data_IF_874776093414
#
_entry.id   IF_874776093414
#
_cell.length_a   1.000
_cell.length_b   1.000
_cell.length_c   1.000
_cell.angle_alpha   90.00
_cell.angle_beta   90.00
_cell.angle_gamma   90.00
#
_symmetry.space_group_name_H-M   'P 1'
#
loop_
_entity.id
_entity.type
_entity.pdbx_description
1 polymer ?
#
# COMPACT_ATOMS: atom_id res chain seq x y z
N UNK A 1 -15.72 -22.20 -106.43
CA UNK A 1 -15.48 -22.95 -105.27
C UNK A 1 -14.38 -22.17 -103.96
N UNK A 2 -14.53 -22.48 -103.29
CA UNK A 2 -15.21 -22.77 -101.56
C UNK A 2 -14.63 -22.00 -100.38
N UNK A 3 -15.52 -20.52 -99.93
CA UNK A 3 -15.60 -20.50 -98.75
C UNK A 3 -14.61 -20.71 -97.46
N UNK A 4 -14.54 -19.53 -96.86
CA UNK A 4 -14.55 -20.09 -94.83
C UNK A 4 -14.20 -18.96 -94.25
N UNK A 5 -14.62 -17.97 -93.38
CA UNK A 5 -14.02 -18.12 -91.74
C UNK A 5 -14.60 -18.96 -91.36
N UNK A 6 -13.78 -19.13 -89.84
CA UNK A 6 -13.94 -18.05 -88.57
C UNK A 6 -12.54 -18.17 -87.46
N UNK A 7 -12.74 -17.65 -87.03
CA UNK A 7 -11.83 -17.72 -84.50
C UNK A 7 -11.35 -16.80 -85.07
N UNK A 8 -11.41 -15.92 -83.71
CA UNK A 8 -11.96 -15.96 -82.57
C UNK A 8 -10.98 -16.48 -81.53
N UNK A 9 -10.76 -15.83 -80.40
CA UNK A 9 -10.06 -15.53 -79.12
C UNK A 9 -10.27 -14.59 -78.44
N UNK A 10 -10.57 -14.51 -77.39
CA UNK A 10 -11.00 -13.97 -75.84
C UNK A 10 -10.17 -12.69 -75.41
N UNK A 11 -10.63 -11.75 -74.71
CA UNK A 11 -10.12 -11.01 -74.13
C UNK A 11 -9.26 -11.95 -72.75
N UNK A 12 -8.28 -10.82 -71.93
CA UNK A 12 -8.72 -10.10 -70.45
C UNK A 12 -9.02 -8.73 -70.14
N UNK A 13 -9.89 -8.23 -69.90
CA UNK A 13 -9.73 -6.95 -69.21
C UNK A 13 -8.48 -6.96 -67.71
N UNK A 14 -7.84 -5.80 -67.72
CA UNK A 14 -7.26 -5.37 -66.77
C UNK A 14 -8.00 -4.57 -65.62
N UNK A 15 -7.54 -5.71 -64.74
CA UNK A 15 -8.86 -4.75 -64.02
C UNK A 15 -7.88 -3.93 -62.87
N UNK A 16 -8.31 -2.41 -63.08
CA UNK A 16 -7.11 -1.57 -62.07
C UNK A 16 -8.20 -1.82 -60.60
N UNK A 17 -7.18 -2.06 -59.74
CA UNK A 17 -7.69 -2.17 -58.49
C UNK A 17 -7.35 -0.85 -57.72
N UNK A 18 -8.26 -0.34 -57.41
CA UNK A 18 -8.64 1.08 -56.81
C UNK A 18 -7.93 0.62 -55.41
N UNK A 19 -7.20 0.81 -54.92
CA UNK A 19 -6.34 1.31 -53.50
C UNK A 19 -7.12 2.33 -52.54
N UNK A 20 -8.63 1.76 -51.95
CA UNK A 20 -9.00 2.45 -51.17
C UNK A 20 -8.02 2.47 -50.07
N UNK A 21 -7.58 3.41 -49.58
CA UNK A 21 -7.24 3.63 -47.59
C UNK A 21 -7.80 3.46 -46.69
N UNK A 22 -8.21 2.54 -45.84
CA UNK A 22 -8.79 2.42 -45.12
C UNK A 22 -8.68 4.04 -44.19
N UNK A 23 -9.69 4.56 -44.36
CA UNK A 23 -10.05 5.82 -43.34
C UNK A 23 -10.74 5.30 -41.60
N UNK A 24 -9.63 4.70 -41.14
CA UNK A 24 -9.94 4.84 -39.31
C UNK A 24 -10.69 6.39 -39.36
N UNK A 25 -11.50 6.75 -38.37
CA UNK A 25 -12.82 7.17 -38.22
C UNK A 25 -11.68 8.50 -37.34
N UNK A 26 -10.94 9.46 -38.03
CA UNK A 26 -10.08 10.64 -37.72
C UNK A 26 -10.74 11.57 -36.80
N UNK A 27 -11.79 11.68 -37.03
CA UNK A 27 -12.67 13.19 -35.98
C UNK A 27 -12.80 13.01 -34.23
N UNK A 28 -12.52 11.72 -33.90
CA UNK A 28 -12.90 11.42 -32.42
C UNK A 28 -11.44 11.53 -31.84
N UNK A 29 -10.07 11.50 -32.34
CA UNK A 29 -8.80 11.59 -31.72
C UNK A 29 -8.86 13.23 -31.16
N UNK A 30 -9.37 13.77 -32.71
CA UNK A 30 -8.64 15.10 -31.94
C UNK A 30 -9.35 16.01 -31.21
N UNK A 31 -10.96 15.45 -30.51
CA UNK A 31 -11.76 15.78 -29.92
C UNK A 31 -11.36 15.01 -28.46
N UNK A 32 -11.10 14.17 -28.60
CA UNK A 32 -10.49 13.87 -27.09
C UNK A 32 -9.09 14.57 -26.77
N UNK A 33 -8.26 14.76 -27.92
CA UNK A 33 -6.76 15.43 -27.45
C UNK A 33 -7.57 16.97 -26.97
N UNK A 34 -7.76 17.65 -27.89
CA UNK A 34 -8.20 18.84 -27.90
C UNK A 34 -8.92 19.25 -26.41
N UNK A 35 -9.97 18.49 -25.44
CA UNK A 35 -10.73 18.36 -24.19
C UNK A 35 -9.01 17.86 -23.51
N UNK A 36 -8.17 17.22 -23.31
CA UNK A 36 -7.22 17.30 -22.63
C UNK A 36 -6.13 18.33 -22.45
N UNK A 37 -5.77 18.76 -23.98
CA UNK A 37 -5.50 19.96 -23.39
C UNK A 37 -6.21 21.34 -22.59
N UNK A 38 -7.18 21.54 -22.51
CA UNK A 38 -8.03 22.40 -21.92
C UNK A 38 -8.17 22.26 -20.94
N UNK A 39 -7.63 20.80 -20.18
CA UNK A 39 -8.12 20.36 -19.03
C UNK A 39 -6.83 19.88 -18.14
N UNK A 40 -5.88 20.21 -19.26
CA UNK A 40 -4.25 20.32 -18.72
C UNK A 40 -4.02 21.65 -18.31
N UNK A 41 -4.34 22.61 -19.65
CA UNK A 41 -4.08 23.75 -19.19
C UNK A 41 -4.94 24.77 -18.06
N UNK A 42 -5.86 23.97 -18.04
CA UNK A 42 -6.69 24.63 -16.38
C UNK A 42 -6.10 24.23 -15.23
N UNK A 43 -5.42 22.75 -15.48
CA UNK A 43 -4.38 22.48 -14.20
C UNK A 43 -3.71 23.24 -13.81
N UNK A 44 -2.81 23.66 -14.60
CA UNK A 44 -1.78 25.02 -14.44
C UNK A 44 -2.27 25.94 -13.67
N UNK A 45 -2.99 26.46 -13.92
CA UNK A 45 -4.01 27.77 -13.86
C UNK A 45 -4.39 28.11 -12.12
N UNK A 46 -5.23 26.47 -12.29
CA UNK A 46 -6.11 26.67 -10.84
C UNK A 46 -5.84 25.59 -10.47
N UNK A 47 -4.67 25.18 -9.64
CA UNK A 47 -4.04 24.20 -8.63
C UNK A 47 -4.75 22.78 -8.49
N UNK A 48 -5.05 22.35 -9.75
CA UNK A 48 -5.62 20.91 -8.67
C UNK A 48 -6.88 20.49 -9.47
N UNK A 49 -7.69 20.84 -9.78
CA UNK A 49 -8.79 20.19 -10.18
C UNK A 49 -8.89 19.79 -12.18
N UNK A 50 -9.18 18.93 -11.75
CA UNK A 50 -9.74 18.27 -13.11
C UNK A 50 -11.42 18.00 -13.34
N UNK A 51 -11.99 19.08 -14.02
CA UNK A 51 -13.31 19.38 -14.05
C UNK A 51 -14.40 19.05 -13.23
N UNK A 52 -14.28 17.76 -12.11
CA UNK A 52 -14.83 17.33 -11.05
C UNK A 52 -14.26 16.63 -10.00
N UNK A 53 -13.26 16.90 -10.18
CA UNK A 53 -12.53 15.43 -9.38
C UNK A 53 -10.83 16.30 -8.73
N UNK A 54 -10.42 16.40 -7.27
CA UNK A 54 -9.44 17.01 -7.13
C UNK A 54 -8.33 16.00 -7.63
N UNK A 55 -7.07 16.19 -8.07
CA UNK A 55 -6.23 15.31 -8.50
C UNK A 55 -5.03 15.81 -7.71
N UNK A 56 -3.68 15.25 -7.21
CA UNK A 56 -2.82 15.30 -6.42
C UNK A 56 -1.55 15.31 -7.21
N UNK A 57 -1.43 15.24 -8.51
CA UNK A 57 0.01 14.86 -9.09
C UNK A 57 -0.10 16.22 -10.35
N UNK A 58 -0.82 17.40 -10.36
CA UNK A 58 -1.29 18.73 -11.57
C UNK A 58 0.63 18.87 -12.22
N UNK A 59 1.17 18.93 -11.65
CA UNK A 59 2.50 19.15 -11.91
C UNK A 59 2.95 17.99 -13.05
N UNK A 60 3.04 17.02 -12.55
CA UNK A 60 3.03 15.94 -13.37
C UNK A 60 2.09 15.78 -14.50
N UNK A 61 1.10 15.72 -14.27
CA UNK A 61 0.32 15.52 -15.48
C UNK A 61 0.51 16.89 -16.37
N UNK A 62 0.40 17.86 -15.61
CA UNK A 62 1.41 19.12 -16.98
C UNK A 62 2.41 18.54 -17.80
N UNK A 63 3.39 18.50 -17.54
CA UNK A 63 4.58 17.65 -18.02
C UNK A 63 4.75 16.37 -18.82
N UNK A 64 4.02 15.26 -18.47
CA UNK A 64 3.62 14.30 -18.74
C UNK A 64 2.37 14.61 -20.25
N UNK A 65 1.21 15.17 -20.24
CA UNK A 65 0.23 15.06 -21.20
C UNK A 65 0.87 16.43 -22.24
N UNK A 66 1.67 17.21 -21.68
CA UNK A 66 2.41 18.46 -22.63
C UNK A 66 3.33 17.97 -23.51
N UNK A 67 4.36 17.08 -23.03
CA UNK A 67 5.39 15.99 -23.41
C UNK A 67 4.61 14.93 -24.55
N UNK A 68 3.36 14.83 -24.24
CA UNK A 68 2.63 13.34 -25.26
C UNK A 68 1.72 14.13 -26.27
N UNK A 69 2.21 15.38 -26.31
CA UNK A 69 1.34 16.22 -27.49
C UNK A 69 -0.14 16.17 -26.94
N UNK A 70 -0.30 15.87 -25.93
CA UNK A 70 -2.14 15.81 -25.47
C UNK A 70 -2.41 14.74 -25.71
N UNK A 71 -1.94 13.60 -26.56
CA UNK A 71 -2.83 12.22 -26.63
C UNK A 71 -3.20 11.34 -25.41
N UNK A 72 -4.41 10.93 -25.50
CA UNK A 72 -4.77 9.83 -24.32
C UNK A 72 -3.72 8.97 -24.07
N UNK A 73 -3.26 8.25 -22.72
CA UNK A 73 -2.48 7.47 -22.61
C UNK A 73 -3.19 6.02 -22.02
N UNK A 74 -4.33 6.04 -21.46
CA UNK A 74 -5.42 4.50 -20.89
C UNK A 74 -6.45 4.74 -22.03
N UNK A 75 -6.39 5.30 -22.82
CA UNK A 75 -7.51 5.52 -23.75
C UNK A 75 -7.14 5.05 -25.26
N UNK A 76 -7.99 5.01 -26.19
CA UNK A 76 -7.78 4.74 -27.97
C UNK A 76 -6.58 3.84 -28.08
N UNK A 77 -5.95 4.51 -28.49
CA UNK A 77 -4.42 3.37 -29.27
C UNK A 77 -3.07 3.84 -28.11
N UNK A 78 -4.02 4.42 -27.03
CA UNK A 78 -2.64 5.04 -25.99
C UNK A 78 -1.42 4.01 -25.56
N UNK A 79 -0.65 4.13 -24.47
CA UNK A 79 0.43 3.28 -24.40
C UNK A 79 -0.03 2.23 -23.55
N UNK A 80 -0.41 2.44 -22.61
CA UNK A 80 -1.23 2.15 -21.18
C UNK A 80 -2.61 1.60 -21.49
N UNK A 81 -3.13 2.30 -22.73
CA UNK A 81 -4.48 1.29 -22.87
C UNK A 81 -5.23 0.17 -22.16
N UNK A 82 -4.42 -0.83 -22.38
CA UNK A 82 -4.50 -2.47 -21.71
C UNK A 82 -3.97 -2.58 -20.70
N UNK A 83 -3.59 -1.48 -19.76
CA UNK A 83 -3.33 -2.09 -18.62
C UNK A 83 -4.15 -1.10 -17.51
N UNK A 84 -5.36 -0.66 -17.97
CA UNK A 84 -6.59 0.17 -16.96
C UNK A 84 -6.83 -1.08 -15.97
N UNK A 85 -6.99 -2.32 -16.54
CA UNK A 85 -8.03 -3.20 -15.65
C UNK A 85 -6.41 -3.94 -14.77
N UNK A 86 -5.15 -3.49 -14.98
CA UNK A 86 -4.25 -3.87 -14.03
C UNK A 86 -3.92 -2.62 -13.10
N UNK A 87 -4.29 -1.72 -13.31
CA UNK A 87 -4.36 -0.57 -12.94
C UNK A 87 -5.28 -0.48 -11.74
N UNK A 88 -6.32 -0.78 -11.64
CA UNK A 88 -7.88 -1.15 -10.87
C UNK A 88 -7.46 -2.18 -10.03
N UNK A 89 -7.04 -3.64 -10.54
CA UNK A 89 -6.63 -4.73 -9.67
C UNK A 89 -5.79 -3.99 -8.64
N UNK A 90 -4.73 -3.25 -8.68
CA UNK A 90 -3.46 -2.92 -7.72
C UNK A 90 -4.15 -2.09 -7.17
N UNK A 91 -5.27 -1.05 -7.39
CA UNK A 91 -5.93 -0.15 -6.67
C UNK A 91 -6.79 -0.55 -5.74
N UNK A 92 -7.17 -1.82 -6.03
CA UNK A 92 -8.19 -2.50 -4.97
C UNK A 92 -7.42 -3.60 -4.04
N UNK A 93 -6.52 -4.13 -4.12
CA UNK A 93 -5.16 -4.97 -4.02
C UNK A 93 -4.36 -4.13 -2.97
N UNK A 94 -4.41 -2.71 -3.01
CA UNK A 94 -3.58 -1.75 -1.96
C UNK A 94 -4.33 -1.88 -0.44
N UNK A 95 -5.63 -2.07 -0.51
CA UNK A 95 -6.29 -2.52 0.70
C UNK A 95 -6.17 -3.27 1.66
N UNK A 96 -5.38 -4.80 0.79
CA UNK A 96 -4.79 -5.08 1.98
C UNK A 96 -3.44 -4.81 2.66
N UNK A 97 -2.64 -3.77 2.33
CA UNK A 97 -2.07 -2.35 2.68
C UNK A 97 -2.12 -1.81 3.71
N UNK A 98 -3.59 -1.73 3.50
CA UNK A 98 -3.65 -0.48 4.69
C UNK A 98 -4.35 0.99 3.91
N UNK A 99 -4.25 0.71 2.33
CA UNK A 99 -4.61 2.22 1.57
C UNK A 99 -6.18 1.94 1.22
N UNK A 100 -6.66 2.92 1.11
CA UNK A 100 -8.16 2.93 0.98
C UNK A 100 -8.29 3.33 -1.08
N UNK A 101 -8.58 2.34 -1.23
CA UNK A 101 -9.24 2.45 -2.39
C UNK A 101 -9.53 4.13 -3.49
N UNK A 102 -10.52 4.45 -2.75
CA UNK A 102 -11.44 5.73 -2.93
C UNK A 102 -10.27 6.94 -3.40
N UNK A 103 -8.92 6.95 -2.59
CA UNK A 103 -8.36 7.59 -2.25
C UNK A 103 -6.91 7.75 -4.16
N UNK A 104 -7.56 6.56 -4.75
CA UNK A 104 -6.93 6.90 -6.07
C UNK A 104 -8.43 6.67 -7.49
N UNK A 105 -9.28 7.34 -6.89
CA UNK A 105 -10.02 7.63 -7.57
C UNK A 105 -11.06 6.21 -8.07
N UNK A 106 -10.80 5.12 -7.50
CA UNK A 106 -11.72 3.86 -7.93
C UNK A 106 -12.91 4.09 -8.24
N UNK A 107 -13.82 4.34 -7.80
CA UNK A 107 -15.36 4.90 -7.67
C UNK A 107 -16.10 5.32 -8.99
N UNK A 108 -14.62 6.22 -9.43
CA UNK A 108 -14.94 7.01 -10.46
C UNK A 108 -14.43 6.47 -11.61
N UNK A 109 -12.95 5.93 -11.45
CA UNK A 109 -12.60 4.82 -13.18
C UNK A 109 -13.46 3.85 -13.21
N UNK A 110 -14.19 3.17 -12.35
CA UNK A 110 -14.86 2.16 -11.90
C UNK A 110 -16.18 2.35 -12.83
N UNK A 111 -16.95 3.23 -12.04
CA UNK A 111 -18.25 3.65 -13.12
C UNK A 111 -18.10 4.27 -14.26
N UNK A 112 -17.11 4.88 -14.28
CA UNK A 112 -16.37 4.90 -15.99
C UNK A 112 -17.80 6.01 -16.54
N UNK A 113 -18.21 7.13 -15.46
CA UNK A 113 -19.49 7.44 -16.22
C UNK A 113 -19.04 9.10 -16.93
N UNK A 114 -16.99 9.28 -16.62
CA UNK A 114 -17.07 10.39 -16.97
C UNK A 114 -16.66 10.52 -18.17
N UNK A 115 -15.86 11.66 -19.03
CA UNK A 115 -15.90 11.81 -20.50
C UNK A 115 -14.37 11.08 -20.40
N UNK A 116 -13.69 10.50 -21.19
CA UNK A 116 -12.67 10.12 -21.81
C UNK A 116 -11.26 10.91 -21.41
N UNK A 117 -11.35 12.05 -21.64
CA UNK A 117 -10.21 13.21 -21.19
C UNK A 117 -10.44 13.15 -19.74
N UNK A 118 -11.49 13.31 -18.93
CA UNK A 118 -11.33 13.78 -17.68
C UNK A 118 -10.77 12.35 -17.04
N UNK A 119 -11.40 10.78 -17.50
CA UNK A 119 -11.02 9.54 -16.85
C UNK A 119 -9.29 9.31 -17.36
N UNK A 120 -8.81 9.67 -18.63
CA UNK A 120 -7.52 9.46 -18.85
C UNK A 120 -6.73 9.96 -17.65
N UNK A 121 -6.79 11.66 -17.25
CA UNK A 121 -6.32 12.34 -16.39
C UNK A 121 -6.41 11.60 -15.14
N UNK A 122 -7.24 11.57 -14.61
CA UNK A 122 -7.67 10.33 -13.28
C UNK A 122 -7.29 8.98 -13.02
N UNK A 123 -7.20 8.07 -14.24
CA UNK A 123 -5.85 7.02 -14.06
C UNK A 123 -4.66 7.38 -14.32
N UNK A 124 -3.96 8.78 -14.98
CA UNK A 124 -2.98 8.94 -14.86
C UNK A 124 -2.55 9.13 -13.17
N UNK A 125 -3.47 10.21 -13.01
CA UNK A 125 -3.08 10.70 -11.08
C UNK A 125 -2.82 9.71 -10.06
N UNK A 126 -4.14 8.69 -10.55
CA UNK A 126 -4.62 7.54 -9.88
C UNK A 126 -2.81 6.74 -9.32
N UNK A 127 -2.31 6.50 -10.85
CA UNK A 127 -1.01 5.35 -10.94
C UNK A 127 0.08 6.24 -10.21
N UNK A 128 -0.28 7.67 -10.58
CA UNK A 128 1.00 8.20 -9.57
C UNK A 128 0.71 7.99 -8.81
N UNK A 129 -0.22 8.71 -7.49
CA UNK A 129 -0.67 8.73 -6.54
C UNK A 129 -0.45 7.29 -5.43
N UNK A 130 -0.56 5.86 -6.38
CA UNK A 130 -0.19 4.68 -6.03
C UNK A 130 1.16 4.79 -5.99
N UNK A 131 2.28 5.09 -7.26
CA UNK A 131 3.56 5.23 -6.89
C UNK A 131 4.04 5.89 -5.57
N UNK A 132 3.90 7.54 -5.11
CA UNK A 132 4.16 8.04 -4.63
C UNK A 132 3.72 7.63 -3.01
N UNK A 133 2.74 6.84 -2.91
CA UNK A 133 2.26 6.45 -1.97
C UNK A 133 3.15 5.24 -1.60
N UNK A 134 3.26 3.95 -2.36
CA UNK A 134 4.28 2.83 -2.20
C UNK A 134 5.57 3.30 -1.86
N UNK A 135 5.96 4.35 -2.54
CA UNK A 135 7.17 4.77 -2.69
C UNK A 135 7.43 5.31 -0.88
N UNK A 136 6.91 6.29 -0.63
CA UNK A 136 7.11 7.27 0.60
C UNK A 136 6.04 7.44 1.78
N UNK A 137 4.83 6.50 1.35
CA UNK A 137 3.82 6.91 2.64
C UNK A 137 2.53 7.69 2.13
N UNK A 138 1.98 7.55 2.65
CA UNK A 138 0.38 7.89 2.55
C UNK A 138 0.19 9.58 3.40
N UNK A 139 0.50 9.70 4.43
CA UNK A 139 0.42 10.75 5.34
C UNK A 139 1.76 11.46 5.93
N UNK A 140 1.56 12.40 5.80
CA UNK A 140 2.84 13.40 6.22
C UNK A 140 2.64 13.77 7.58
N UNK A 141 2.60 12.88 8.77
CA UNK A 141 2.78 12.96 10.22
C UNK A 141 1.82 12.61 10.93
N UNK A 142 2.78 11.37 10.98
CA UNK A 142 2.07 9.80 12.30
C UNK A 142 2.76 10.21 13.65
N UNK A 143 3.90 10.45 13.74
CA UNK A 143 4.79 11.00 15.22
C UNK A 143 5.48 12.21 14.96
N UNK A 144 6.08 13.14 16.23
CA UNK A 144 6.43 14.80 15.75
C UNK A 144 8.41 14.12 15.72
N UNK A 145 8.11 12.59 16.70
CA UNK A 145 9.89 12.57 17.09
C UNK A 145 10.42 11.60 15.98
N UNK A 146 9.84 11.62 14.91
CA UNK A 146 10.68 10.43 13.69
C UNK A 146 11.46 11.73 12.56
N UNK A 147 12.82 11.27 12.42
CA UNK A 147 13.61 11.92 11.93
C UNK A 147 14.30 10.98 10.67
N UNK A 148 13.35 10.46 10.32
CA UNK A 148 13.71 9.74 9.09
C UNK A 148 13.39 10.93 8.08
N UNK A 149 14.70 10.97 6.79
CA UNK A 149 14.39 11.64 5.43
C UNK A 149 13.49 10.59 4.19
N UNK A 150 12.47 11.58 4.16
CA UNK A 150 11.00 10.70 3.38
C UNK A 150 12.53 10.51 1.80
N UNK A 151 12.31 9.27 1.58
CA UNK A 151 12.28 9.28 0.32
C UNK A 151 10.65 9.56 -0.39
N UNK A 152 11.31 10.32 -1.73
CA UNK A 152 10.13 10.95 -2.70
C UNK A 152 10.52 10.44 -4.09
N UNK A 153 9.33 10.10 -4.70
CA UNK A 153 9.27 9.74 -6.17
C UNK A 153 9.13 10.63 -7.10
N UNK A 154 9.88 11.00 -7.38
CA UNK A 154 9.63 11.87 -8.74
C UNK A 154 9.00 11.49 -9.53
N UNK A 155 7.08 11.67 -9.54
CA UNK A 155 6.16 11.29 -10.39
C UNK A 155 6.27 11.59 -11.85
N UNK A 156 7.14 12.55 -12.62
CA UNK A 156 7.11 12.66 -13.66
C UNK A 156 8.39 11.90 -14.40
N UNK A 157 9.20 11.69 -13.33
CA UNK A 157 10.25 10.71 -14.21
C UNK A 157 9.62 9.19 -13.89
N UNK A 158 9.24 9.19 -13.00
CA UNK A 158 8.99 7.30 -12.75
C UNK A 158 7.83 6.98 -13.64
N UNK A 159 6.72 8.07 -14.37
CA UNK A 159 6.14 7.79 -15.26
C UNK A 159 6.63 7.59 -16.91
N UNK A 160 7.98 8.38 -17.15
CA UNK A 160 8.34 8.29 -18.54
C UNK A 160 8.92 7.25 -18.36
N UNK A 161 9.93 6.86 -17.10
CA UNK A 161 10.90 5.30 -17.06
C UNK A 161 9.61 4.14 -17.43
N UNK A 162 8.23 3.93 -16.69
CA UNK A 162 7.58 3.09 -16.92
C UNK A 162 6.50 2.70 -18.59
N UNK A 163 6.73 4.16 -19.46
CA UNK A 163 6.54 3.99 -20.58
C UNK A 163 7.65 3.76 -21.34
N UNK A 164 8.61 3.78 -21.09
CA UNK A 164 9.90 3.12 -22.15
C UNK A 164 10.21 2.04 -21.31
N UNK A 165 9.66 1.32 -20.22
CA UNK A 165 10.05 -0.12 -20.23
C UNK A 165 8.57 -0.90 -20.50
N UNK A 166 8.21 -0.41 -21.46
CA UNK A 166 6.94 -1.51 -21.64
C UNK A 166 5.33 -0.88 -21.14
N UNK A 167 5.63 -0.41 -19.83
CA UNK A 167 4.60 0.09 -19.61
C UNK A 167 3.61 -0.90 -18.68
N UNK A 168 4.26 -1.93 -17.93
CA UNK A 168 3.56 -2.77 -17.14
C UNK A 168 3.59 -2.21 -15.90
N UNK A 169 2.32 -1.78 -15.72
CA UNK A 169 2.04 -1.02 -14.46
C UNK A 169 1.65 -2.04 -13.31
N UNK A 170 1.11 -3.37 -13.29
CA UNK A 170 1.15 -4.08 -12.25
C UNK A 170 2.41 -4.45 -11.64
N UNK A 171 3.53 -5.04 -12.35
CA UNK A 171 4.54 -5.67 -12.20
C UNK A 171 5.48 -4.35 -11.32
N UNK A 172 5.30 -3.10 -11.75
CA UNK A 172 6.07 -1.68 -11.23
C UNK A 172 5.50 -1.18 -10.22
N UNK A 173 3.76 -1.15 -10.16
CA UNK A 173 3.39 -0.99 -8.94
C UNK A 173 4.02 -1.97 -8.18
N UNK A 174 3.88 -3.04 -7.38
CA UNK A 174 4.71 -3.89 -6.97
C UNK A 174 5.70 -3.93 -6.31
N UNK A 175 6.88 -3.77 -7.28
CA UNK A 175 7.94 -3.65 -6.66
C UNK A 175 8.11 -2.44 -6.31
N UNK A 176 7.49 -1.83 -6.01
CA UNK A 176 7.32 -0.20 -4.81
C UNK A 176 7.47 -0.76 -3.84
N UNK A 177 6.48 -1.88 -3.00
CA UNK A 177 6.22 -2.21 -1.94
C UNK A 177 7.49 -2.63 -1.02
N UNK A 178 7.38 -2.00 -0.17
CA UNK A 178 8.81 -2.64 0.86
C UNK A 178 8.88 -3.67 0.69
N UNK A 179 10.18 -4.58 0.65
CA UNK A 179 10.43 -5.81 0.50
C UNK A 179 10.87 -6.76 1.72
N UNK A 180 10.85 -5.77 2.77
CA UNK A 180 11.38 -6.22 4.01
C UNK A 180 10.54 -7.84 4.79
N UNK A 181 10.94 -8.53 5.52
CA UNK A 181 10.10 -9.80 5.78
C UNK A 181 9.51 -9.46 6.95
N UNK A 182 9.65 -8.36 7.80
CA UNK A 182 8.39 -7.99 8.42
C UNK A 182 7.45 -7.20 7.97
N UNK A 183 7.42 -6.54 6.79
CA UNK A 183 6.56 -5.93 6.22
C UNK A 183 5.37 -7.12 5.35
N UNK A 184 6.28 -8.23 4.85
CA UNK A 184 5.26 -8.94 4.58
C UNK A 184 4.28 -9.77 5.62
N UNK A 185 5.03 -9.82 7.13
CA UNK A 185 4.96 -10.23 8.19
C UNK A 185 3.29 -10.08 8.78
N UNK A 186 3.47 -8.68 8.57
CA UNK A 186 3.11 -7.69 9.30
C UNK A 186 1.31 -7.88 7.83
N UNK A 187 1.41 -7.84 7.02
CA UNK A 187 0.68 -8.33 5.79
C UNK A 187 -0.09 -9.54 6.08
N UNK A 188 0.31 -10.82 6.20
CA UNK A 188 -0.01 -11.80 6.83
C UNK A 188 -1.17 -11.81 7.68
N UNK A 189 -0.45 -11.13 9.40
CA UNK A 189 -1.24 -11.42 10.26
C UNK A 189 -2.28 -10.14 9.99
N UNK A 190 -2.40 -9.22 8.86
CA UNK A 190 -3.25 -8.38 8.84
C UNK A 190 -4.57 -9.01 8.44
N UNK A 191 -4.43 -9.66 6.97
CA UNK A 191 -5.39 -10.40 6.40
C UNK A 191 -5.75 -11.53 7.19
N UNK A 192 -5.03 -12.47 8.14
CA UNK A 192 -5.08 -13.43 8.99
C UNK A 192 -6.68 -12.71 9.95
N UNK A 193 -6.36 -11.72 10.44
CA UNK A 193 -7.22 -10.66 11.23
C UNK A 193 -8.19 -10.52 10.43
N UNK A 194 -8.43 -9.71 8.93
CA UNK A 194 -9.68 -8.94 8.40
C UNK A 194 -10.24 -10.58 8.04
N UNK A 195 -9.80 -11.55 7.79
CA UNK A 195 -10.77 -12.48 7.65
C UNK A 195 -11.43 -13.58 8.82
N UNK A 196 -11.18 -12.84 10.20
CA UNK A 196 -11.97 -13.82 11.20
C UNK A 196 -13.28 -13.34 11.20
N UNK A 197 -14.30 -14.11 11.72
CA UNK A 197 -15.58 -13.33 12.15
C UNK A 197 -15.78 -12.89 13.47
N UNK A 198 -16.70 -12.08 13.44
CA UNK A 198 -17.07 -10.50 14.91
C UNK A 198 -17.63 -11.33 16.08
N UNK A 199 -17.14 -12.79 16.22
CA UNK A 199 -17.77 -13.10 17.46
C UNK A 199 -17.15 -13.28 18.48
N UNK A 200 -15.77 -12.85 18.11
CA UNK A 200 -14.45 -13.49 19.31
C UNK A 200 -14.89 -11.58 20.51
N UNK A 201 -15.89 -10.88 19.91
CA UNK A 201 -15.36 -9.29 20.04
C UNK A 201 -15.95 -9.10 21.50
N UNK A 202 -17.14 -9.73 22.39
CA UNK A 202 -17.15 -9.98 23.78
C UNK A 202 -16.30 -9.19 24.67
N UNK A 203 -16.76 -7.95 25.41
CA UNK A 203 -15.13 -7.95 26.24
C UNK A 203 -15.26 -8.19 27.36
N UNK A 204 -14.26 -8.81 27.96
CA UNK A 204 -14.23 -9.23 29.60
C UNK A 204 -14.40 -7.47 30.68
N UNK A 205 -16.02 -7.68 30.75
CA UNK A 205 -16.28 -6.38 32.07
C UNK A 205 -14.71 -6.21 32.75
N UNK A 206 -14.28 -5.29 32.91
CA UNK A 206 -13.84 -4.73 34.11
C UNK A 206 -14.22 -5.31 35.08
N UNK A 207 -12.97 -5.20 36.28
CA UNK A 207 -13.02 -5.83 37.49
C UNK A 207 -11.82 -6.58 38.03
N UNK A 208 -11.82 -7.24 38.95
CA UNK A 208 -10.62 -7.37 40.75
C UNK A 208 -9.64 -8.84 39.37
N UNK A 209 -8.26 -8.83 39.50
CA UNK A 209 -7.84 -8.97 38.74
C UNK A 209 -7.91 -11.01 38.88
N UNK A 210 -7.93 -11.32 37.67
CA UNK A 210 -8.35 -12.90 37.59
C UNK A 210 -6.86 -13.27 37.85
N UNK A 211 -6.66 -14.53 38.11
CA UNK A 211 -5.44 -15.35 38.41
C UNK A 211 -5.81 -16.97 38.80
N UNK A 212 -4.72 -17.71 38.46
CA UNK A 212 -5.32 -19.23 39.19
C UNK A 212 -5.70 -19.52 40.29
N UNK A 213 -6.56 -20.44 39.60
CA UNK A 213 -8.15 -20.89 41.16
C UNK A 213 -9.03 -20.00 41.31
N UNK A 214 -8.95 -18.66 40.56
CA UNK A 214 -10.66 -18.42 40.02
C UNK A 214 -11.30 -19.01 39.97
N UNK A 215 -12.98 -18.74 39.97
CA UNK A 215 -13.82 -19.33 38.97
C UNK A 215 -15.00 -18.06 39.10
N UNK A 216 -15.54 -18.13 38.11
CA UNK A 216 -16.79 -17.32 37.77
C UNK A 216 -17.36 -16.87 36.18
N UNK A 217 -18.46 -16.12 36.23
CA UNK A 217 -18.74 -15.69 34.63
C UNK A 217 -17.42 -14.76 34.13
N UNK A 218 -16.48 -14.19 34.72
CA UNK A 218 -15.55 -13.53 34.27
C UNK A 218 -14.38 -13.90 33.77
N UNK A 219 -14.06 -15.29 34.41
CA UNK A 219 -13.28 -16.53 34.10
C UNK A 219 -13.94 -17.26 32.77
N UNK A 220 -15.26 -17.53 32.79
CA UNK A 220 -15.65 -18.23 31.39
C UNK A 220 -15.59 -17.00 30.54
N UNK A 221 -15.82 -16.00 30.65
CA UNK A 221 -15.63 -14.86 29.76
C UNK A 221 -14.31 -14.72 29.09
N UNK A 222 -13.08 -14.80 29.80
CA UNK A 222 -11.97 -14.57 29.51
C UNK A 222 -11.63 -15.99 28.69
N UNK A 223 -11.82 -16.95 29.06
CA UNK A 223 -11.87 -18.15 28.59
C UNK A 223 -12.67 -18.53 26.56
N UNK A 224 -13.84 -17.36 27.21
CA UNK A 224 -14.73 -17.24 25.34
C UNK A 224 -13.81 -16.37 24.59
N UNK A 225 -13.26 -15.33 25.37
CA UNK A 225 -12.50 -14.47 24.86
C UNK A 225 -10.92 -15.10 24.04
N UNK A 226 -10.71 -15.67 24.69
CA UNK A 226 -9.35 -16.46 24.34
C UNK A 226 -9.45 -17.46 23.15
N UNK A 227 -10.05 -18.35 23.46
CA UNK A 227 -10.15 -19.62 22.21
C UNK A 227 -11.75 -19.84 21.86
N UNK A 228 -12.56 -18.72 21.71
CA UNK A 228 -13.72 -18.39 21.05
C UNK A 228 -15.02 -19.17 21.62
N UNK A 229 -15.97 -19.36 20.79
CA UNK A 229 -17.29 -20.29 21.36
C UNK A 229 -17.07 -21.62 21.57
N UNK A 230 -17.26 -21.66 22.65
CA UNK A 230 -17.45 -23.11 23.20
C UNK A 230 -18.13 -23.14 24.90
N UNK A 231 -18.05 -24.39 25.21
CA UNK A 231 -18.84 -24.69 26.55
C UNK A 231 -17.77 -24.78 27.58
N UNK A 232 -17.31 -23.68 28.66
CA UNK A 232 -15.92 -23.61 29.50
C UNK A 232 -16.99 -23.26 30.82
N UNK A 233 -15.94 -24.35 31.78
CA UNK A 233 -16.33 -24.27 33.35
C UNK A 233 -16.29 -23.22 34.12
N UNK A 234 -15.59 -22.08 33.34
CA UNK A 234 -15.34 -20.53 33.96
C UNK A 234 -14.54 -20.87 35.62
N UNK A 235 -13.43 -21.88 35.28
CA UNK A 235 -12.46 -21.86 36.28
C UNK A 235 -11.11 -21.37 35.81
N UNK A 236 -10.24 -21.08 36.21
CA UNK A 236 -8.91 -20.53 35.99
C UNK A 236 -7.94 -21.30 36.28
N UNK A 237 -7.63 -22.65 35.64
CA UNK A 237 -7.06 -23.77 35.34
C UNK A 237 -5.97 -23.71 34.78
N UNK A 238 -4.55 -24.78 34.83
CA UNK A 238 -3.15 -24.34 34.05
C UNK A 238 -3.16 -24.68 33.22
N UNK A 239 -4.47 -24.82 32.33
CA UNK A 239 -4.42 -24.66 30.44
C UNK A 239 -4.85 -22.93 30.32
N UNK A 240 -5.96 -22.51 31.00
CA UNK A 240 -6.35 -21.22 30.92
C UNK A 240 -4.67 -20.20 31.60
N UNK A 241 -4.16 -20.88 32.31
CA UNK A 241 -2.77 -20.21 32.58
C UNK A 241 -1.93 -19.92 31.50
N UNK A 242 -1.46 -21.14 30.93
CA UNK A 242 -0.59 -21.28 29.55
C UNK A 242 -1.33 -20.46 28.68
N UNK A 243 -2.37 -20.69 28.04
CA UNK A 243 -2.88 -19.61 27.01
C UNK A 243 -2.92 -18.38 27.74
N UNK A 244 -3.14 -17.43 28.43
CA UNK A 244 -2.79 -16.64 29.12
C UNK A 244 -1.57 -15.45 29.12
N UNK A 245 -0.74 -16.43 29.67
CA UNK A 245 1.16 -16.01 29.33
C UNK A 245 1.45 -16.24 28.52
N UNK A 246 0.69 -17.14 27.18
CA UNK A 246 0.70 -17.19 25.46
C UNK A 246 0.38 -15.63 25.27
N UNK A 247 -0.89 -15.10 25.64
CA UNK A 247 -1.46 -13.99 24.70
C UNK A 247 -0.64 -12.94 25.91
N UNK A 248 -0.12 -12.66 26.52
CA UNK A 248 0.59 -11.92 27.04
C UNK A 248 2.08 -11.77 26.79
N UNK A 249 2.75 -12.25 26.04
CA UNK A 249 4.25 -12.79 25.25
C UNK A 249 3.67 -11.90 24.18
N UNK A 250 2.72 -12.10 23.54
CA UNK A 250 2.29 -12.26 22.28
C UNK A 250 1.62 -9.96 22.21
N UNK A 251 1.01 -9.99 23.08
CA UNK A 251 0.90 -8.18 23.61
C UNK A 251 2.07 -7.83 23.76
N UNK A 252 3.70 -8.52 24.61
CA UNK A 252 4.21 -8.03 25.04
C UNK A 252 4.49 -7.30 26.50
N UNK A 253 3.66 -7.89 26.90
CA UNK A 253 3.28 -7.89 28.57
C UNK A 253 3.98 -8.58 29.20
N UNK A 254 4.36 -8.18 30.81
CA UNK A 254 4.89 -9.45 31.54
C UNK A 254 3.97 -11.18 31.25
N UNK A 255 4.31 -12.21 31.13
CA UNK A 255 3.96 -13.29 30.98
C UNK A 255 3.71 -14.00 32.36
N UNK A 256 3.50 -13.13 33.05
CA UNK A 256 3.12 -13.67 34.89
C UNK A 256 1.48 -14.57 35.12
N UNK A 257 0.64 -14.53 33.95
CA UNK A 257 -0.60 -15.19 34.05
C UNK A 257 -1.79 -14.35 34.80
N UNK A 258 -1.53 -13.33 35.32
CA UNK A 258 -2.15 -12.22 35.96
C UNK A 258 -3.25 -11.27 34.89
N UNK A 259 -4.13 -11.62 34.96
CA UNK A 259 -5.54 -11.08 33.68
C UNK A 259 -5.43 -9.55 34.85
N UNK A 260 -4.65 -8.31 34.78
CA UNK A 260 -4.76 -7.07 35.17
C UNK A 260 -5.76 -5.66 34.26
N UNK A 261 -5.54 -4.87 34.72
CA UNK A 261 -6.07 -3.74 33.38
C UNK A 261 -5.50 -3.65 32.64
N UNK A 262 -4.28 -3.86 32.24
CA UNK A 262 -3.44 -3.48 31.48
C UNK A 262 -3.88 -4.72 30.36
N UNK A 263 -4.05 -5.96 31.05
CA UNK A 263 -3.82 -7.25 30.05
C UNK A 263 -5.23 -7.59 29.66
N UNK A 264 -6.00 -6.50 30.57
CA UNK A 264 -8.05 -6.34 29.88
C UNK A 264 -8.17 -5.23 28.55
N UNK A 265 -7.11 -4.66 29.05
CA UNK A 265 -6.94 -3.25 27.41
C UNK A 265 -6.96 -3.76 26.14
N UNK A 266 -6.10 -4.38 26.22
CA UNK A 266 -4.91 -5.61 25.14
C UNK A 266 -6.25 -6.34 24.77
N UNK A 267 -6.86 -7.23 25.54
CA UNK A 267 -7.45 -8.41 25.40
C UNK A 267 -8.71 -8.04 24.92
N UNK A 268 -9.05 -6.92 25.20
CA UNK A 268 -10.92 -6.36 24.92
C UNK A 268 -10.53 -5.50 23.56
N UNK A 269 -9.81 -4.91 22.85
CA UNK A 269 -9.13 -4.36 21.89
C UNK A 269 -9.84 -5.17 20.95
N UNK A 270 -11.06 -4.65 20.24
CA UNK A 270 -11.40 -4.96 18.89
C UNK A 270 -10.66 -4.79 17.86
N UNK A 271 -11.01 -6.68 16.84
CA UNK A 271 -10.21 -6.45 15.88
C UNK A 271 -9.53 -5.41 15.36
N UNK A 272 -10.80 -4.15 14.53
CA UNK A 272 -10.42 -3.10 13.92
C UNK A 272 -9.44 -2.41 14.33
N UNK A 273 -9.45 -2.13 15.82
CA UNK A 273 -8.37 -1.52 16.38
C UNK A 273 -6.80 -2.12 16.07
N UNK A 274 -6.75 -3.23 16.43
CA UNK A 274 -5.68 -4.24 15.77
C UNK A 274 -5.10 -3.88 14.36
N UNK A 275 -6.34 -3.85 13.17
CA UNK A 275 -5.83 -3.53 11.73
C UNK A 275 -5.61 -2.27 12.15
N UNK A 276 -5.81 -1.65 12.45
CA UNK A 276 -5.81 -0.16 12.17
C UNK A 276 -4.01 0.21 13.18
N UNK A 277 -3.57 -0.06 14.01
CA UNK A 277 -2.24 -0.90 14.64
C UNK A 277 -1.18 -0.95 13.54
N UNK A 278 -1.60 -2.17 12.87
CA UNK A 278 -1.11 -2.79 11.79
C UNK A 278 -1.42 -2.10 10.42
N UNK A 279 -1.68 -1.44 10.20
CA UNK A 279 -1.93 -0.25 9.37
C UNK A 279 -0.76 0.61 9.50
N UNK A 280 -1.01 1.51 10.65
CA UNK A 280 -0.27 2.18 10.93
C UNK A 280 1.67 1.42 11.01
N UNK A 281 1.52 0.72 11.20
CA UNK A 281 3.04 0.00 11.63
C UNK A 281 3.71 -0.15 9.74
N UNK A 282 2.52 -0.89 8.95
CA UNK A 282 2.84 -0.66 7.58
C UNK A 282 3.08 0.57 6.82
N UNK A 283 2.49 1.71 7.36
CA UNK A 283 2.82 2.88 7.05
C UNK A 283 4.40 2.91 7.46
N UNK A 284 5.02 2.93 8.65
CA UNK A 284 6.02 3.53 9.42
C UNK A 284 7.33 2.58 8.61
N UNK A 285 6.62 1.28 8.11
CA UNK A 285 7.53 0.80 7.05
C UNK A 285 7.99 1.26 5.96
N UNK A 286 6.96 1.86 5.68
CA UNK A 286 7.51 2.89 4.21
C UNK A 286 8.21 3.78 4.52
N UNK A 287 8.59 4.36 5.42
CA UNK A 287 9.53 5.54 5.72
C UNK A 287 10.64 5.16 6.17
N UNK A 288 11.33 3.47 6.54
CA UNK A 288 11.99 2.99 6.84
C UNK A 288 13.00 3.31 5.36
N UNK A 289 14.68 2.87 5.40
CA UNK A 289 15.18 2.73 4.06
C UNK A 289 14.78 1.96 3.30
N UNK A 290 15.14 1.84 1.71
CA UNK A 290 14.81 0.74 0.99
C UNK A 290 15.83 -0.48 1.34
N UNK A 291 17.02 -0.09 1.38
CA UNK A 291 18.04 -0.63 1.40
C UNK A 291 18.74 -0.78 2.59
N UNK A 292 17.96 -1.88 3.59
CA UNK A 292 19.32 -2.05 4.83
C UNK A 292 20.12 -2.70 4.57
N UNK A 293 21.74 -2.09 4.88
CA UNK A 293 22.74 -2.82 5.11
C UNK A 293 23.12 -4.21 5.31
N UNK A 294 23.54 -5.49 4.97
CA UNK A 294 23.44 -6.39 5.80
C UNK A 294 23.90 -6.92 7.06
N UNK A 295 24.86 -5.55 7.32
CA UNK A 295 25.02 -5.46 8.76
C UNK A 295 24.47 -4.19 9.42
N UNK A 296 23.69 -4.33 10.45
CA UNK A 296 23.16 -2.97 11.19
C UNK A 296 23.05 -3.50 12.64
N UNK A 297 22.49 -2.63 13.44
CA UNK A 297 22.02 -2.48 14.80
C UNK A 297 20.33 -1.40 14.74
N UNK A 298 19.78 -2.82 15.10
CA UNK A 298 18.10 -2.33 15.43
C UNK A 298 17.42 -2.19 16.65
N UNK A 299 17.47 -0.53 17.11
CA UNK A 299 16.88 -0.51 18.24
C UNK A 299 15.36 -0.46 18.20
N UNK A 300 14.45 -1.18 18.64
CA UNK A 300 13.16 -1.45 18.50
C UNK A 300 12.69 -0.48 20.04
N UNK A 301 12.29 0.96 20.24
CA UNK A 301 12.31 1.67 20.54
C UNK A 301 10.74 1.15 21.92
N UNK A 302 10.15 1.04 20.72
CA UNK A 302 8.55 0.50 21.58
C UNK A 302 8.67 -0.79 22.47
N UNK A 303 9.87 -2.17 21.86
CA UNK A 303 10.09 -3.04 22.93
C UNK A 303 11.29 -3.49 23.63
N UNK A 304 11.59 -2.40 23.80
CA UNK A 304 12.91 -1.95 24.61
C UNK A 304 13.85 -2.63 24.14
N UNK A 305 14.44 -3.55 23.07
CA UNK A 305 14.99 -4.15 22.75
C UNK A 305 16.32 -3.50 21.25
N UNK A 306 17.41 -4.33 21.55
CA UNK A 306 18.43 -3.71 20.56
C UNK A 306 18.82 -5.01 20.21
N UNK A 307 19.22 -4.95 18.43
CA UNK A 307 19.78 -6.46 17.68
C UNK A 307 20.73 -6.03 16.78
N UNK A 308 21.84 -6.82 16.91
CA UNK A 308 23.10 -6.37 16.10
C UNK A 308 22.57 -7.44 15.18
N UNK A 309 22.77 -7.12 13.97
CA UNK A 309 22.74 -8.26 13.02
C UNK A 309 23.50 -7.97 12.11
N UNK A 310 24.03 -9.20 11.47
CA UNK A 310 25.29 -9.15 10.45
C UNK A 310 25.16 -10.48 9.67
N UNK A 311 25.03 -10.37 8.23
CA UNK A 311 24.35 -10.66 6.63
C UNK A 311 23.03 -11.53 7.00
N UNK A 312 22.15 -10.61 7.62
CA UNK A 312 20.97 -11.12 8.06
C UNK A 312 20.68 -12.03 9.17
N UNK A 313 21.67 -12.33 9.41
CA UNK A 313 21.57 -13.17 10.63
C UNK A 313 21.84 -12.21 12.46
N UNK A 314 20.97 -12.47 13.86
CA UNK A 314 21.28 -11.59 15.19
C UNK A 314 22.14 -12.39 15.51
N UNK A 315 23.25 -11.19 15.53
CA UNK A 315 24.66 -12.17 16.77
C UNK A 315 24.86 -11.40 18.07
N UNK A 316 23.91 -9.96 18.37
CA UNK A 316 23.58 -9.58 19.74
C UNK A 316 22.46 -9.55 19.74
N UNK A 317 21.83 -9.47 21.35
CA UNK A 317 20.56 -9.19 21.74
C UNK A 317 20.67 -8.42 22.90
N UNK A 318 19.70 -7.57 23.10
CA UNK A 318 20.06 -7.34 24.96
C UNK A 318 18.93 -6.45 25.41
N UNK A 319 18.17 -6.04 25.98
CA UNK A 319 17.43 -5.00 26.44
C UNK A 319 18.23 -3.39 26.98
N UNK A 320 17.12 -2.93 26.28
CA UNK A 320 17.69 -0.92 26.32
C UNK A 320 16.96 -0.28 27.52
N UNK A 321 17.34 0.54 27.45
CA UNK A 321 16.82 1.85 28.30
C UNK A 321 16.23 3.09 27.48
N UNK A 322 15.53 3.45 27.37
CA UNK A 322 15.25 4.51 26.53
C UNK A 322 14.18 5.91 27.12
N UNK A 323 14.30 7.07 26.16
CA UNK A 323 13.69 8.26 26.65
C UNK A 323 12.36 7.89 27.54
N UNK A 324 11.99 8.91 28.81
CA UNK A 324 10.64 8.90 28.75
C UNK A 324 9.88 9.61 27.67
N UNK A 325 8.43 9.67 28.03
CA UNK A 325 7.79 10.63 26.78
C UNK A 325 7.87 12.00 26.75
N UNK A 326 8.15 12.72 28.10
CA UNK A 326 8.47 14.41 27.48
C UNK A 326 10.01 14.49 27.34
N UNK A 327 10.74 13.33 27.08
CA UNK A 327 12.15 13.32 26.55
C UNK A 327 12.80 11.96 25.93
N UNK A 328 11.98 11.93 25.23
CA UNK A 328 11.73 10.90 24.21
C UNK A 328 13.04 10.27 23.61
N UNK A 329 13.06 9.22 22.63
CA UNK A 329 14.61 8.70 21.95
C UNK A 329 13.89 9.07 20.60
N UNK A 330 14.69 10.21 19.96
CA UNK A 330 14.36 10.35 18.53
C UNK A 330 14.52 8.94 17.47
N UNK A 331 13.67 8.82 16.91
CA UNK A 331 13.72 7.49 15.75
C UNK A 331 14.27 8.54 14.61
N UNK A 332 15.40 7.17 14.09
CA UNK A 332 16.14 7.88 13.11
C UNK A 332 17.13 7.00 12.37
N UNK A 333 17.47 7.06 11.04
CA UNK A 333 18.34 6.09 10.60
C UNK A 333 19.83 6.71 10.60
N UNK A 334 21.13 6.08 10.92
CA UNK A 334 22.73 6.72 10.85
C UNK A 334 23.50 5.77 10.47
N UNK A 335 25.02 5.99 10.30
CA UNK A 335 25.92 5.38 10.78
C UNK A 335 26.74 5.52 11.94
N UNK A 336 27.35 4.40 13.00
CA UNK A 336 28.36 4.25 13.69
C UNK A 336 29.26 4.92 13.32
N UNK A 337 30.32 6.16 13.62
CA UNK A 337 31.17 6.36 13.24
C UNK A 337 32.35 6.12 14.01
N UNK A 338 32.17 6.27 15.37
CA UNK A 338 32.81 5.44 16.40
C UNK A 338 32.70 5.05 17.14
N UNK A 339 33.37 4.52 18.47
CA UNK A 339 33.14 3.70 19.35
C UNK A 339 33.95 4.25 20.58
N UNK A 340 33.65 4.99 21.73
CA UNK A 340 34.07 5.91 22.85
C UNK A 340 34.58 4.90 23.85
N UNK A 341 35.62 3.87 24.09
CA UNK A 341 35.84 3.20 25.66
C UNK A 341 35.93 4.43 26.69
N UNK A 342 35.36 4.21 27.85
CA UNK A 342 35.21 5.46 29.30
C UNK A 342 34.91 6.75 29.09
N UNK A 343 34.09 7.05 27.81
CA UNK A 343 33.66 8.62 27.59
C UNK A 343 33.78 9.47 28.87
N UNK A 344 33.75 10.79 28.44
CA UNK A 344 33.46 11.36 29.18
C UNK A 344 32.36 12.00 29.44
N UNK A 345 31.21 12.15 30.70
CA UNK A 345 29.56 12.76 30.77
C UNK A 345 30.05 14.19 30.90
N UNK A 346 29.94 14.58 29.89
CA UNK A 346 29.27 16.31 29.96
C UNK A 346 27.93 16.32 30.57
N UNK A 347 27.62 17.15 31.35
CA UNK A 347 26.52 17.33 32.01
C UNK A 347 25.74 18.85 31.75
#
# INVERSE_FOLDING_TARGET
MTTLYPRGTARPLMLLALLLPLLLPRPLLAATSDELRRQVEMLGEAGGLAASHPVANSAALVQLYGANQYRPLWFEDGPLAAQRAALLAEIEASAGHGFTPRRYHYDALTAATQPVAELDLLYTDALLSQARHRYGGVISTLDEDWFFERQQLDAAAFARDLLAESGDVGQTLQALWPQHAQYQALLAKRAALASQPDVFTQPVPPGPLLRPGHSGERVRQLQLRLYGPGAYSGYYDAELLAAVKEFQRDAGLDPDGLVGPASLEILNADRFSWIDQLDANLERWRWLPRRIPPTYILVNIADFHLQVVEQGEPVLEMDVIVGRPYRSTPVFAGSLKYLVFYPYWNV
#
